data_IF_126307148285
#
_entry.id   IF_126307148285
#
_cell.length_a   1.000
_cell.length_b   1.000
_cell.length_c   1.000
_cell.angle_alpha   90.00
_cell.angle_beta   90.00
_cell.angle_gamma   90.00
#
_symmetry.space_group_name_H-M   'P 1'
#
loop_
_entity.id
_entity.type
_entity.pdbx_description
1 polymer ?
#
# COMPACT_ATOMS: atom_id res chain seq x y z
N UNK A 1 12.92 15.92 -6.80
CA UNK A 1 11.94 15.51 -7.05
C UNK A 1 10.41 16.34 -7.56
N UNK A 2 10.08 16.47 -8.62
CA UNK A 2 8.92 17.29 -8.82
C UNK A 2 7.47 16.87 -8.04
N UNK A 3 7.17 18.09 -7.31
CA UNK A 3 5.65 17.60 -6.34
C UNK A 3 5.11 17.56 -7.42
N UNK A 4 4.11 16.52 -7.18
CA UNK A 4 2.96 16.30 -7.47
C UNK A 4 1.54 16.85 -7.16
N UNK A 5 0.85 17.51 -8.37
CA UNK A 5 -0.79 17.52 -7.42
C UNK A 5 -1.49 16.72 -6.83
N UNK A 6 -1.79 16.75 -5.65
CA UNK A 6 -2.50 15.17 -4.76
C UNK A 6 -3.69 15.82 -4.62
N UNK A 7 -4.78 14.60 -4.43
CA UNK A 7 -5.70 14.70 -4.20
C UNK A 7 -6.05 15.42 -2.72
N UNK A 8 -6.71 16.34 -2.54
CA UNK A 8 -7.52 16.62 -0.88
C UNK A 8 -7.62 15.67 -0.33
N UNK A 9 -7.32 15.28 0.66
CA UNK A 9 -7.66 14.24 1.81
C UNK A 9 -6.86 12.98 1.86
N UNK A 10 -6.20 12.38 0.45
CA UNK A 10 -5.57 11.49 0.66
C UNK A 10 -3.71 11.92 0.92
N UNK A 11 -3.54 10.67 2.10
CA UNK A 11 -1.70 11.07 2.17
C UNK A 11 -1.03 9.69 2.08
N UNK A 12 0.26 10.33 1.70
CA UNK A 12 0.85 9.01 1.06
C UNK A 12 2.62 8.70 2.35
N UNK A 13 3.05 7.90 2.43
CA UNK A 13 4.59 7.23 2.87
C UNK A 13 5.03 6.47 2.08
N UNK A 14 6.37 6.83 1.85
CA UNK A 14 7.13 5.43 1.47
C UNK A 14 8.36 5.44 2.26
N UNK A 15 8.93 4.70 3.18
CA UNK A 15 9.38 4.02 4.15
C UNK A 15 10.39 2.61 3.86
N UNK A 16 11.89 2.83 4.48
CA UNK A 16 12.17 1.25 4.95
C UNK A 16 11.24 0.29 5.61
N UNK A 17 10.61 -0.43 5.42
CA UNK A 17 9.50 -2.17 6.22
C UNK A 17 10.17 -3.10 6.40
N UNK A 18 11.64 -2.89 6.36
CA UNK A 18 12.62 -4.54 6.38
C UNK A 18 12.12 -5.37 5.46
N UNK A 19 11.57 -5.12 4.46
CA UNK A 19 11.86 -6.31 3.08
C UNK A 19 13.13 -5.98 2.06
N UNK A 20 13.64 -4.68 1.97
CA UNK A 20 14.95 -4.82 1.05
C UNK A 20 15.79 -4.63 2.22
N UNK A 21 17.50 -4.86 1.43
CA UNK A 21 18.67 -4.84 2.57
C UNK A 21 18.73 -3.50 2.93
N UNK A 22 18.07 -2.48 1.85
CA UNK A 22 18.20 -0.90 1.64
C UNK A 22 17.67 -0.46 0.86
N UNK A 23 17.37 0.94 1.20
CA UNK A 23 16.10 2.07 0.29
C UNK A 23 14.69 1.73 0.59
N UNK A 24 13.71 2.31 0.30
CA UNK A 24 12.50 2.41 0.43
C UNK A 24 11.80 1.24 -0.30
N UNK A 25 10.90 0.13 0.78
CA UNK A 25 10.25 -0.92 0.26
C UNK A 25 8.87 -1.05 0.62
N UNK A 26 8.48 -0.08 1.48
CA UNK A 26 6.91 -0.13 2.05
C UNK A 26 6.33 1.22 1.64
N UNK A 27 5.06 0.92 0.96
CA UNK A 27 4.49 2.27 1.21
C UNK A 27 2.69 2.52 1.48
N UNK A 28 2.34 3.28 2.35
CA UNK A 28 1.44 3.81 2.73
C UNK A 28 0.86 4.56 1.88
N UNK A 29 -0.51 4.33 1.62
CA UNK A 29 -1.60 5.93 1.35
C UNK A 29 -2.95 5.29 1.74
N UNK A 30 -3.70 6.28 1.95
CA UNK A 30 -4.60 6.35 3.11
C UNK A 30 -5.23 7.71 2.43
N UNK A 31 -6.59 7.71 3.05
CA UNK A 31 -7.76 8.87 2.94
C UNK A 31 -7.94 9.20 4.47
N UNK A 32 -7.87 10.55 4.80
CA UNK A 32 -8.49 11.19 6.13
C UNK A 32 -9.79 10.86 6.47
N UNK A 33 -10.92 10.34 5.53
CA UNK A 33 -11.64 9.95 5.60
C UNK A 33 -12.19 8.56 4.58
N UNK A 34 -13.74 7.89 4.98
CA UNK A 34 -13.23 6.38 4.70
C UNK A 34 -14.16 6.90 2.93
N UNK A 35 -13.38 5.97 1.89
CA UNK A 35 -13.89 6.50 0.64
C UNK A 35 -14.09 5.37 -0.20
N UNK A 36 -15.10 5.83 -1.55
CA UNK A 36 -15.59 4.41 -2.18
C UNK A 36 -13.96 4.33 -2.87
N UNK A 37 -14.28 2.86 -3.35
CA UNK A 37 -12.92 1.67 -3.95
C UNK A 37 -13.72 1.18 -5.01
N UNK A 38 -13.07 1.26 -5.98
CA UNK A 38 -12.72 0.34 -7.27
C UNK A 38 -11.66 -0.07 -7.82
N UNK A 39 -11.38 -1.36 -8.08
CA UNK A 39 -10.39 -2.10 -8.62
C UNK A 39 -10.16 -3.30 -9.58
N UNK A 40 -9.47 -4.17 -10.22
CA UNK A 40 -9.07 -5.08 -10.88
C UNK A 40 -7.83 -6.07 -10.43
N UNK A 41 -8.39 -7.21 -10.41
CA UNK A 41 -6.89 -7.67 -9.97
C UNK A 41 -6.60 -9.04 -11.04
N UNK A 42 -5.27 -9.48 -10.47
CA UNK A 42 -4.92 -10.14 -11.81
C UNK A 42 -5.79 -11.52 -12.07
N UNK A 43 -6.36 -11.93 -13.00
CA UNK A 43 -6.80 -13.10 -13.21
C UNK A 43 -6.14 -14.72 -13.80
N UNK A 44 -4.68 -14.12 -12.96
CA UNK A 44 -3.77 -15.58 -13.18
C UNK A 44 -4.40 -16.43 -12.00
N UNK A 45 -4.47 -17.72 -12.38
CA UNK A 45 -5.16 -18.85 -11.69
C UNK A 45 -3.68 -18.91 -10.36
N UNK A 46 -2.29 -18.69 -10.58
CA UNK A 46 -1.36 -18.31 -9.47
C UNK A 46 -1.42 -17.21 -9.03
N UNK A 47 -1.75 -16.82 -7.81
CA UNK A 47 -1.86 -15.22 -6.89
C UNK A 47 -1.61 -15.29 -5.85
N UNK A 48 -0.63 -13.77 -5.28
CA UNK A 48 -0.61 -13.63 -4.11
C UNK A 48 -1.52 -13.64 -3.08
N UNK A 49 -1.41 -14.30 -1.82
CA UNK A 49 -2.23 -13.92 -0.88
C UNK A 49 -2.60 -12.53 -0.73
N UNK A 50 -2.01 -11.59 -1.02
CA UNK A 50 -2.96 -10.11 -1.24
C UNK A 50 -4.26 -9.94 -2.49
N UNK A 51 -4.13 -10.96 -3.46
CA UNK A 51 -5.00 -10.34 -4.27
C UNK A 51 -6.22 -11.32 -3.50
N UNK A 52 -6.05 -12.00 -3.12
CA UNK A 52 -7.31 -13.14 -2.63
C UNK A 52 -8.10 -12.59 -1.55
N UNK A 53 -6.99 -12.15 -0.42
CA UNK A 53 -7.12 -10.55 0.52
C UNK A 53 -8.29 -9.41 -0.29
N UNK A 54 -7.47 -8.59 -0.76
CA UNK A 54 -8.02 -7.84 -1.53
C UNK A 54 -10.12 -7.89 -2.73
N UNK A 55 -10.15 -9.02 -2.88
CA UNK A 55 -11.04 -9.52 -3.65
C UNK A 55 -11.98 -9.71 -2.99
N UNK A 56 -11.80 -9.97 -1.72
CA UNK A 56 -12.88 -10.23 -0.54
C UNK A 56 -13.55 -8.24 0.19
N UNK A 57 -12.32 -7.71 -0.35
CA UNK A 57 -13.30 -6.14 -0.49
C UNK A 57 -13.38 -5.47 -1.04
N UNK A 58 -13.54 -5.69 -2.45
CA UNK A 58 -13.41 -4.66 -3.28
C UNK A 58 -14.79 -4.47 -3.46
N UNK A 59 -15.23 -2.97 -4.02
CA UNK A 59 -16.85 -2.29 -3.91
C UNK A 59 -17.15 -2.04 -2.89
N UNK A 60 -16.44 -2.15 -1.52
CA UNK A 60 -16.56 -1.39 -0.21
C UNK A 60 -15.89 -0.36 -0.34
N UNK A 61 -15.96 0.54 0.67
CA UNK A 61 -15.38 1.83 1.24
C UNK A 61 -13.86 1.29 1.90
N UNK A 62 -13.01 1.81 1.60
CA UNK A 62 -11.72 1.65 2.17
C UNK A 62 -11.23 3.05 3.05
N UNK A 63 -10.03 2.72 3.82
CA UNK A 63 -9.63 3.55 4.84
C UNK A 63 -7.99 3.77 3.91
N UNK A 64 -7.35 2.71 3.29
CA UNK A 64 -5.93 2.97 2.54
C UNK A 64 -5.78 1.62 2.29
N UNK A 65 -4.27 1.64 1.57
CA UNK A 65 -3.63 0.33 0.91
C UNK A 65 -2.12 0.50 1.47
N UNK A 66 -1.84 -0.67 1.87
CA UNK A 66 -0.39 -1.16 2.56
C UNK A 66 0.53 -1.55 1.01
N UNK A 67 1.84 -1.31 0.49
CA UNK A 67 2.10 -1.69 -0.28
C UNK A 67 3.80 -2.02 -0.08
N UNK A 68 4.01 -3.05 -0.10
CA UNK A 68 5.70 -3.80 -0.42
C UNK A 68 5.98 -4.89 -1.24
N UNK A 69 7.46 -4.05 -1.59
CA UNK A 69 8.34 -4.05 -2.65
C UNK A 69 9.57 -5.10 -2.07
N UNK A 70 10.03 -6.00 -2.91
CA UNK A 70 10.97 -7.16 -3.06
C UNK A 70 10.24 -8.51 -2.40
N UNK A 71 9.24 -8.01 -2.11
CA UNK A 71 8.77 -10.03 -1.38
C UNK A 71 7.02 -9.86 -2.19
N UNK A 72 6.75 -10.67 -2.93
CA UNK A 72 5.51 -10.80 -3.29
C UNK A 72 4.32 -11.67 -2.69
N UNK A 73 4.59 -12.11 -1.62
CA UNK A 73 3.90 -12.67 -0.49
C UNK A 73 3.36 -13.64 -1.35
N UNK A 74 3.41 -14.53 -2.55
CA UNK A 74 2.88 -15.50 -3.42
C UNK A 74 3.86 -16.66 -3.35
N UNK A 75 2.69 -18.05 -3.45
CA UNK A 75 3.11 -19.16 -3.25
C UNK A 75 3.75 -19.34 -2.12
N UNK A 76 3.12 -18.91 -1.24
CA UNK A 76 3.33 -19.33 0.67
C UNK A 76 2.47 -19.74 1.44
N UNK A 77 1.54 -20.11 1.13
CA UNK A 77 0.33 -20.71 1.37
C UNK A 77 0.06 -20.33 2.74
N UNK A 78 -0.58 -20.99 3.19
CA UNK A 78 -1.43 -20.43 4.69
C UNK A 78 -0.89 -19.45 5.48
N UNK A 79 0.49 -19.73 5.86
CA UNK A 79 1.38 -18.45 6.02
C UNK A 79 1.48 -17.16 5.58
N UNK A 80 1.00 -17.05 3.95
CA UNK A 80 0.65 -15.73 3.52
C UNK A 80 -0.20 -15.19 3.70
N UNK A 81 -1.16 -16.20 3.88
CA UNK A 81 -2.68 -15.33 4.28
C UNK A 81 -2.62 -15.24 6.11
N UNK A 82 -2.17 -15.64 6.50
CA UNK A 82 -1.86 -14.94 8.15
C UNK A 82 -0.77 -13.56 7.84
N UNK A 83 -0.11 -13.86 7.16
CA UNK A 83 0.87 -12.59 7.14
C UNK A 83 0.08 -11.01 6.47
N UNK A 84 -0.85 -11.74 5.76
CA UNK A 84 -1.34 -10.48 5.10
C UNK A 84 -2.44 -10.49 5.99
N UNK A 85 -3.06 -11.09 6.87
CA UNK A 85 -4.24 -10.44 7.51
C UNK A 85 -3.67 -9.69 8.92
N UNK A 86 -2.45 -10.32 9.41
CA UNK A 86 -1.59 -9.00 10.38
C UNK A 86 -1.14 -7.98 9.79
N UNK A 87 -0.78 -7.62 8.91
CA UNK A 87 -0.38 -6.21 7.79
C UNK A 87 -1.57 -5.59 8.09
N UNK A 88 -2.43 -6.26 7.19
CA UNK A 88 -3.72 -5.41 7.61
C UNK A 88 -4.53 -4.68 8.62
N UNK A 89 -4.21 -5.65 10.08
CA UNK A 89 -4.36 -5.25 11.21
C UNK A 89 -3.30 -4.33 11.77
N UNK A 90 -2.10 -4.63 11.68
CA UNK A 90 -1.11 -3.42 12.03
C UNK A 90 -1.74 -2.14 11.24
N UNK A 91 -1.72 -1.80 10.15
CA UNK A 91 -2.13 -0.53 9.59
C UNK A 91 -3.61 0.01 9.90
N UNK A 92 -4.43 -0.83 9.90
CA UNK A 92 -5.71 -0.50 10.67
C UNK A 92 -5.39 0.38 11.91
N UNK A 93 -4.82 -0.84 13.00
CA UNK A 93 -5.07 -0.05 14.56
C UNK A 93 -4.14 1.51 14.20
N UNK A 94 -3.17 1.50 13.42
CA UNK A 94 -2.54 2.91 13.03
C UNK A 94 -3.52 3.85 12.34
N UNK A 95 -4.71 3.39 11.86
CA UNK A 95 -5.20 4.48 11.27
C UNK A 95 -6.68 4.01 12.28
N UNK A 96 -6.63 3.82 13.38
CA UNK A 96 -7.81 3.81 14.06
C UNK A 96 -9.23 3.45 12.99
N UNK A 97 -9.33 2.31 12.70
CA UNK A 97 -10.30 1.53 11.30
C UNK A 97 -10.14 0.13 11.60
N UNK A 98 -10.94 -0.32 10.33
CA UNK A 98 -11.28 -1.86 9.99
C UNK A 98 -10.64 -2.60 9.47
N UNK A 99 -9.53 -3.78 9.75
CA UNK A 99 -8.68 -4.78 8.78
C UNK A 99 -9.35 -4.84 7.17
N UNK A 100 -11.14 -4.69 7.03
CA UNK A 100 -11.53 -4.95 6.10
C UNK A 100 -11.22 -3.48 5.34
N UNK A 101 -11.40 -2.55 5.67
CA UNK A 101 -10.96 -1.28 5.39
C UNK A 101 -9.13 -1.17 4.95
N UNK A 102 -8.93 -1.80 4.68
CA UNK A 102 -7.28 -2.00 4.30
C UNK A 102 -6.83 -2.68 3.07
N UNK A 103 -6.81 -2.50 2.37
CA UNK A 103 -5.95 -3.09 0.61
C UNK A 103 -4.32 -3.48 1.03
N UNK A 104 -4.54 -4.62 0.52
CA UNK A 104 -2.88 -4.47 0.67
C UNK A 104 -2.07 -5.13 -0.76
N UNK A 105 -1.00 -4.53 -1.48
CA UNK A 105 -0.46 -5.46 -2.53
C UNK A 105 0.77 -5.37 -2.32
N UNK A 106 1.57 -6.84 -3.07
CA UNK A 106 2.97 -6.84 -2.67
C UNK A 106 3.66 -7.38 -3.86
N UNK A 107 4.77 -7.54 -4.20
CA UNK A 107 5.43 -7.31 -5.64
C UNK A 107 6.97 -7.63 -4.98
N UNK A 108 7.67 -8.69 -6.15
CA UNK A 108 8.67 -8.93 -5.55
C UNK A 108 8.81 -10.29 -6.15
N UNK A 109 9.82 -10.90 -4.95
CA UNK A 109 10.14 -12.37 -4.97
C UNK A 109 8.92 -13.13 -5.01
N UNK A 110 8.82 -14.41 -5.70
CA UNK A 110 8.00 -15.51 -5.26
C UNK A 110 8.16 -16.48 -4.24
N UNK A 111 7.46 -16.71 -3.52
CA UNK A 111 7.96 -18.37 -2.85
C UNK A 111 8.73 -18.19 -1.54
N UNK A 112 9.07 -16.85 -0.92
CA UNK A 112 9.55 -16.66 0.29
C UNK A 112 8.58 -15.86 1.13
N UNK A 113 9.02 -16.37 2.31
CA UNK A 113 7.83 -15.63 3.85
C UNK A 113 8.36 -14.14 3.85
N UNK A 114 7.53 -13.54 4.25
CA UNK A 114 7.23 -11.92 4.63
C UNK A 114 8.42 -12.12 6.08
N UNK A 115 9.26 -10.99 6.44
CA UNK A 115 9.37 -10.96 7.30
C UNK A 115 8.76 -10.22 7.90
N UNK A 116 7.36 -10.40 8.74
CA UNK A 116 6.46 -10.09 9.21
C UNK A 116 6.47 -8.62 10.25
N UNK A 117 7.21 -9.69 11.04
CA UNK A 117 7.70 -8.89 12.43
C UNK A 117 8.15 -7.30 12.50
N UNK A 118 9.22 -7.56 11.47
CA UNK A 118 9.68 -6.10 11.59
C UNK A 118 8.91 -5.35 10.07
N UNK A 119 8.33 -5.96 9.53
CA UNK A 119 7.46 -4.98 8.55
C UNK A 119 6.37 -4.22 9.68
N UNK A 120 5.59 -5.03 10.70
CA UNK A 120 4.39 -4.68 11.77
C UNK A 120 5.49 -3.45 12.68
N UNK A 121 6.42 -3.77 13.03
CA UNK A 121 7.49 -2.76 13.81
C UNK A 121 7.32 -1.67 13.43
N UNK A 122 7.81 -1.96 11.33
CA UNK A 122 8.03 -0.42 10.94
C UNK A 122 6.96 0.09 10.26
N UNK A 123 5.70 -0.78 10.03
CA UNK A 123 4.58 0.15 10.00
C UNK A 123 3.97 0.89 10.81
N UNK A 124 4.22 0.26 12.61
CA UNK A 124 3.84 1.05 13.35
C UNK A 124 4.55 2.31 13.82
N UNK A 125 5.63 1.96 13.04
CA UNK A 125 6.76 3.36 13.57
C UNK A 125 6.28 4.89 12.40
N UNK A 126 6.22 3.85 11.11
CA UNK A 126 5.90 5.02 10.35
C UNK A 126 4.41 5.18 9.51
N UNK A 127 3.59 4.80 10.24
CA UNK A 127 2.17 5.15 10.08
C UNK A 127 1.17 6.02 10.23
N UNK A 128 1.82 7.42 11.26
CA UNK A 128 1.41 8.21 11.06
C UNK A 128 2.40 9.54 10.23
N UNK A 129 1.95 9.76 9.06
CA UNK A 129 1.88 10.91 8.04
C UNK A 129 2.13 12.11 8.83
N UNK A 130 3.71 12.34 7.98
CA UNK A 130 4.36 13.72 8.18
C UNK A 130 3.91 14.01 6.77
N UNK A 131 3.61 15.74 7.36
CA UNK A 131 3.36 16.30 5.97
C UNK A 131 4.69 16.53 5.38
N UNK A 132 5.30 15.58 4.21
CA UNK A 132 6.26 15.92 3.57
C UNK A 132 5.60 16.21 2.13
N UNK A 133 6.00 17.47 1.51
CA UNK A 133 6.22 17.59 -0.30
C UNK A 133 6.69 16.53 -1.34
N UNK A 134 7.40 15.54 -0.37
CA UNK A 134 7.96 14.16 -0.67
C UNK A 134 7.30 12.93 -0.57
N UNK A 135 6.40 12.72 0.21
CA UNK A 135 5.39 11.86 0.50
C UNK A 135 4.70 11.22 -0.40
N UNK A 136 4.26 11.49 -1.52
CA UNK A 136 4.00 10.30 -2.87
C UNK A 136 5.25 10.32 -3.54
N UNK A 137 6.42 11.13 -3.88
CA UNK A 137 7.28 10.45 -4.65
C UNK A 137 7.84 9.34 -3.56
N UNK A 138 8.60 9.61 -2.70
CA UNK A 138 8.36 8.19 -1.44
C UNK A 138 8.07 7.29 -2.06
N UNK A 139 6.86 7.36 -1.75
CA UNK A 139 6.02 5.84 -1.91
C UNK A 139 6.08 5.13 -3.16
N UNK A 140 6.13 6.04 -4.19
CA UNK A 140 6.33 5.93 -5.03
C UNK A 140 7.56 5.14 -5.65
N UNK A 141 8.65 5.10 -5.04
CA UNK A 141 10.21 4.52 -4.92
C UNK A 141 9.79 3.69 -4.09
N UNK A 142 9.19 3.51 -2.84
CA UNK A 142 9.09 2.16 -2.07
C UNK A 142 8.40 1.00 -2.81
N UNK A 143 7.59 1.39 -4.65
CA UNK A 143 6.88 0.52 -4.20
C UNK A 143 7.71 -0.39 -6.13
N UNK A 144 9.13 0.19 -5.76
CA UNK A 144 9.77 -0.34 -6.82
C UNK A 144 10.47 -1.64 -6.79
N UNK A 145 10.57 -2.48 -8.14
CA UNK A 145 11.50 -3.73 -7.83
C UNK A 145 12.88 -3.33 -8.77
N UNK A 146 12.72 -3.85 -10.03
CA UNK A 146 13.21 -3.76 -10.85
C UNK A 146 13.49 -2.36 -11.77
N UNK A 147 12.54 -1.26 -11.58
CA UNK A 147 11.95 -0.53 -12.16
C UNK A 147 13.41 0.55 -11.93
N UNK A 148 13.71 1.69 -12.67
CA UNK A 148 14.89 2.48 -13.55
C UNK A 148 14.48 3.78 -12.60
N UNK A 149 13.52 4.45 -12.72
CA UNK A 149 12.57 5.48 -12.19
C UNK A 149 11.26 5.15 -11.41
N UNK A 150 10.73 6.13 -10.31
CA UNK A 150 9.65 6.25 -9.77
C UNK A 150 8.38 6.51 -11.04
N UNK A 151 7.49 6.54 -11.01
CA UNK A 151 6.37 7.06 -12.60
C UNK A 151 5.23 7.47 -11.00
N UNK A 152 4.99 8.56 -11.61
CA UNK A 152 3.76 9.58 -11.27
C UNK A 152 2.75 10.44 -12.07
N UNK A 153 1.73 10.73 -11.66
CA UNK A 153 0.57 11.39 -13.01
C UNK A 153 -0.12 11.55 -12.11
N UNK A 154 -0.82 12.95 -12.42
CA UNK A 154 -1.74 13.61 -11.76
C UNK A 154 -2.20 14.51 -13.06
N UNK A 155 -3.92 14.81 -12.58
CA UNK A 155 -4.66 15.82 -13.19
C UNK A 155 -6.03 16.40 -12.61
N UNK A 156 -5.74 17.58 -12.56
CA UNK A 156 -6.87 18.46 -12.54
C UNK A 156 -7.87 18.71 -13.46
N UNK A 157 -9.36 18.65 -13.07
CA UNK A 157 -10.72 18.88 -13.98
C UNK A 157 -11.44 19.99 -12.77
N UNK A 158 -12.62 20.40 -13.95
CA UNK A 158 -13.78 20.98 -12.96
C UNK A 158 -14.93 20.17 -13.17
N UNK A 159 -15.77 19.67 -11.85
CA UNK A 159 -17.02 19.44 -12.08
C UNK A 159 -18.04 20.04 -11.01
N UNK A 160 -19.35 20.39 -11.40
CA UNK A 160 -19.88 21.03 -10.75
C UNK A 160 -20.18 21.87 -10.34
N UNK A 161 -18.81 23.09 -10.32
CA UNK A 161 -18.29 24.08 -9.85
C UNK A 161 -17.13 23.85 -8.85
N UNK A 162 -17.02 22.39 -8.76
CA UNK A 162 -15.42 22.93 -8.02
C UNK A 162 -14.47 21.88 -8.78
N UNK A 163 -12.95 22.31 -8.38
CA UNK A 163 -12.03 21.60 -9.03
C UNK A 163 -11.65 20.43 -7.93
N UNK A 164 -11.45 19.49 -8.88
CA UNK A 164 -11.36 18.04 -8.40
C UNK A 164 -10.01 17.14 -9.02
#
# INVERSE_FOLDING_TARGET
>A
MESIQTPKGFLAQGFHGAVKKRGLDTAILHSTHPVSSAGMLTSNRVRAACVDWNRELLGQDVRGILINSGNANACTGSRGQEDSLRLAQTLARCLESDPKKIFLASTGVIGVPLPIDDMCRAIEKHCKPQQSPTAFADAAEAIMTTDTVPKMASFEFHHSGRTA
#
